data_IF_538388814614
#
_entry.id   IF_538388814614
#
_cell.length_a   1.000
_cell.length_b   1.000
_cell.length_c   1.000
_cell.angle_alpha   90.00
_cell.angle_beta   90.00
_cell.angle_gamma   90.00
#
_symmetry.space_group_name_H-M   'P 1'
#
loop_
_entity.id
_entity.type
_entity.pdbx_description
1 polymer ?
#
# COMPACT_ATOMS: atom_id res chain seq x y z
N UNK A 1 -7.42 -37.16 23.31
CA UNK A 1 -7.05 -36.85 22.52
C UNK A 1 -7.35 -35.74 22.18
N UNK A 2 -7.45 -35.30 21.92
CA UNK A 2 -7.62 -34.63 20.96
C UNK A 2 -6.34 -33.66 21.07
N UNK A 3 -6.05 -33.36 21.47
CA UNK A 3 -5.26 -32.71 21.69
C UNK A 3 -4.25 -32.62 20.69
N UNK A 4 -4.12 -33.70 20.20
CA UNK A 4 -3.48 -33.84 19.04
C UNK A 4 -3.43 -32.78 18.12
N UNK A 5 -4.80 -32.47 18.25
CA UNK A 5 -4.86 -31.40 17.09
C UNK A 5 -4.25 -30.73 17.10
N UNK A 6 -3.97 -30.52 18.11
CA UNK A 6 -3.44 -29.40 18.22
C UNK A 6 -1.85 -29.07 17.89
N UNK A 7 -1.53 -29.66 17.59
CA UNK A 7 -0.52 -29.45 17.21
C UNK A 7 -0.10 -29.26 15.70
N UNK A 8 -1.36 -29.98 15.18
CA UNK A 8 -1.05 -29.98 13.94
C UNK A 8 -1.07 -28.67 13.68
N UNK A 9 -1.84 -27.93 14.26
CA UNK A 9 -2.32 -26.87 14.08
C UNK A 9 -1.72 -25.78 13.45
N UNK A 10 -0.09 -25.99 14.32
CA UNK A 10 0.90 -25.02 14.20
C UNK A 10 1.30 -25.43 12.78
N UNK A 11 1.43 -26.50 12.28
CA UNK A 11 2.23 -26.57 10.98
C UNK A 11 1.46 -25.99 10.16
N UNK A 12 0.47 -26.27 10.14
CA UNK A 12 -0.16 -25.13 8.79
C UNK A 12 -0.08 -24.00 8.86
N UNK A 13 0.13 -23.07 9.59
CA UNK A 13 -0.13 -21.97 9.64
C UNK A 13 0.64 -21.43 8.61
N UNK A 14 1.59 -21.58 8.57
CA UNK A 14 2.65 -21.44 7.68
C UNK A 14 2.34 -21.14 6.10
N UNK A 15 1.76 -22.51 5.72
CA UNK A 15 1.29 -22.45 4.67
C UNK A 15 0.15 -21.09 4.35
N UNK A 16 -0.94 -21.10 5.37
CA UNK A 16 -1.67 -20.46 4.90
C UNK A 16 -1.46 -18.78 4.68
N UNK A 17 0.00 -18.68 5.36
CA UNK A 17 0.28 -16.81 5.68
C UNK A 17 -0.07 -16.52 4.30
N UNK A 18 0.68 -16.80 3.64
CA UNK A 18 0.60 -16.13 2.11
C UNK A 18 -0.64 -16.47 1.49
N UNK A 19 -1.51 -17.32 1.51
CA UNK A 19 -2.81 -16.87 0.95
C UNK A 19 -3.72 -16.12 1.59
N UNK A 20 -3.82 -15.86 2.96
CA UNK A 20 -4.41 -15.19 3.44
C UNK A 20 -4.05 -13.75 3.20
N UNK A 21 -2.92 -13.70 2.35
CA UNK A 21 -3.07 -11.87 1.94
C UNK A 21 -3.92 -11.44 0.66
N UNK A 22 -3.87 -12.47 0.15
CA UNK A 22 -4.81 -11.95 -1.59
C UNK A 22 -5.96 -11.57 -1.30
N UNK A 23 -6.62 -12.19 -0.27
CA UNK A 23 -8.02 -12.11 0.28
C UNK A 23 -8.95 -11.10 0.91
N UNK A 24 -8.17 -10.07 1.71
CA UNK A 24 -8.86 -9.57 2.71
C UNK A 24 -9.08 -8.39 2.28
N UNK A 25 -9.43 -7.59 1.13
CA UNK A 25 -9.53 -6.39 0.71
C UNK A 25 -10.49 -6.00 1.44
N UNK A 26 -11.00 -5.00 2.11
CA UNK A 26 -12.02 -5.07 3.03
C UNK A 26 -12.33 -3.03 2.06
N UNK A 27 -13.80 -3.29 1.17
CA UNK A 27 -14.19 -2.57 0.56
C UNK A 27 -15.50 -1.66 1.23
N UNK A 28 -15.66 -0.76 1.66
CA UNK A 28 -17.39 -0.46 1.99
C UNK A 28 -17.35 0.97 1.02
N UNK A 29 -18.54 1.12 0.49
CA UNK A 29 -19.41 1.95 -0.67
C UNK A 29 -18.56 2.48 -1.10
N UNK A 30 -17.90 1.27 -1.90
CA UNK A 30 -16.71 1.68 -2.92
C UNK A 30 -15.51 2.12 -2.58
N UNK A 31 -15.50 2.55 -1.42
CA UNK A 31 -13.86 2.44 -0.70
C UNK A 31 -13.03 1.32 -0.33
N UNK A 32 -11.70 1.46 -0.37
CA UNK A 32 -10.85 0.65 0.05
C UNK A 32 -10.78 1.13 1.62
N UNK A 33 -11.03 0.12 2.42
CA UNK A 33 -10.98 0.53 3.99
C UNK A 33 -10.10 -0.39 4.27
N UNK A 34 -8.86 0.51 5.04
CA UNK A 34 -7.34 -0.13 6.11
C UNK A 34 -7.71 0.30 7.26
N UNK A 35 -7.80 -0.63 8.35
CA UNK A 35 -7.47 -0.39 9.82
C UNK A 35 -6.66 -0.14 9.89
N UNK A 36 -6.09 0.36 10.99
CA UNK A 36 -4.32 0.46 11.09
C UNK A 36 -4.24 -0.15 12.26
N UNK A 37 -5.60 -0.67 13.03
CA UNK A 37 -4.89 -1.81 14.11
C UNK A 37 -4.75 -3.09 13.80
N UNK A 38 -4.86 -3.44 12.29
CA UNK A 38 -4.49 -4.65 12.02
C UNK A 38 -2.67 -4.44 11.48
N UNK A 39 -2.08 -6.04 11.48
CA UNK A 39 -0.92 -5.54 11.43
C UNK A 39 -0.02 -5.91 10.25
N UNK A 40 -1.02 -5.92 9.03
CA UNK A 40 -0.65 -5.86 7.80
C UNK A 40 -0.54 -4.69 7.24
N UNK A 41 -0.91 -3.48 8.28
CA UNK A 41 -0.84 -1.97 7.81
C UNK A 41 -0.17 -1.34 8.75
N UNK A 42 0.34 -1.93 9.82
CA UNK A 42 0.70 -1.34 11.28
C UNK A 42 2.24 -0.14 10.43
N UNK A 43 2.63 -0.20 9.49
CA UNK A 43 3.74 0.74 8.96
C UNK A 43 2.60 1.78 8.60
N UNK A 44 1.63 2.05 8.29
CA UNK A 44 1.03 3.22 7.98
C UNK A 44 1.14 4.08 9.92
N UNK A 45 1.17 3.63 10.84
CA UNK A 45 1.13 4.38 11.96
C UNK A 45 2.23 5.39 12.47
N UNK A 46 3.27 5.09 11.40
CA UNK A 46 4.52 5.96 11.26
C UNK A 46 4.57 6.50 10.22
N UNK A 47 4.98 8.23 10.61
CA UNK A 47 4.84 9.13 9.40
C UNK A 47 6.07 8.79 8.58
N UNK A 48 6.08 8.88 7.47
CA UNK A 48 6.41 8.60 6.26
C UNK A 48 7.16 7.26 5.35
N UNK A 49 6.13 6.12 6.48
CA UNK A 49 6.13 5.13 5.59
C UNK A 49 5.08 4.19 4.70
N UNK A 50 4.83 3.25 3.83
CA UNK A 50 3.86 3.22 3.52
C UNK A 50 3.96 1.62 3.20
N UNK A 51 2.36 1.13 2.60
CA UNK A 51 2.32 0.03 2.44
C UNK A 51 1.86 -0.23 0.83
N UNK A 52 1.90 -1.48 -0.27
CA UNK A 52 1.70 -1.35 -1.04
C UNK A 52 0.48 -2.42 -1.29
N UNK A 53 -0.58 -2.07 -1.41
CA UNK A 53 -1.81 -2.98 -2.01
C UNK A 53 -2.13 -3.43 -3.33
N UNK A 54 -2.03 -5.00 -2.97
CA UNK A 54 -2.59 -5.42 -4.62
C UNK A 54 -3.52 -5.18 -5.13
N UNK A 55 -4.58 -5.06 -6.19
CA UNK A 55 -5.58 -4.55 -6.71
C UNK A 55 -5.76 -5.92 -7.93
N UNK A 56 -6.66 -6.64 -7.55
CA UNK A 56 -7.18 -7.66 -8.87
C UNK A 56 -6.58 -6.80 -9.74
N UNK A 57 -6.24 -7.32 -10.97
CA UNK A 57 -6.55 -6.90 -12.64
C UNK A 57 -5.33 -5.41 -12.73
N UNK A 58 -4.71 -5.19 -11.66
CA UNK A 58 -4.21 -4.23 -11.91
C UNK A 58 -2.63 -4.47 -12.33
N UNK A 59 -2.11 -3.80 -12.74
CA UNK A 59 -0.51 -4.40 -13.48
C UNK A 59 0.50 -3.81 -12.14
N UNK A 60 0.08 -2.46 -11.60
CA UNK A 60 0.80 -2.50 -10.44
C UNK A 60 -0.02 -1.90 -8.92
N UNK A 61 1.11 -2.23 -7.92
CA UNK A 61 0.02 -2.11 -6.60
C UNK A 61 -0.66 -0.59 -6.62
N UNK A 62 -1.68 -0.32 -5.71
CA UNK A 62 -2.03 0.77 -5.06
C UNK A 62 -0.41 0.72 -3.85
N UNK A 63 -0.52 2.58 -3.72
CA UNK A 63 1.00 2.42 -3.04
C UNK A 63 0.36 3.82 -2.23
N UNK A 64 0.00 3.33 -0.44
CA UNK A 64 -0.40 4.38 0.68
C UNK A 64 0.82 4.61 1.69
N UNK A 65 0.83 5.58 1.70
CA UNK A 65 1.37 6.75 2.41
C UNK A 65 1.28 7.39 3.63
N UNK A 66 1.92 7.56 4.81
CA UNK A 66 1.63 8.29 5.69
C UNK A 66 2.30 9.63 5.85
N UNK A 67 1.79 10.64 5.15
CA UNK A 67 2.28 11.56 5.09
C UNK A 67 2.29 12.28 6.28
N UNK A 68 1.04 12.70 7.57
CA UNK A 68 1.36 13.65 8.62
C UNK A 68 0.83 12.54 9.64
N UNK A 69 0.60 13.54 10.78
CA UNK A 69 -0.44 12.97 11.62
C UNK A 69 -2.02 12.37 11.12
N UNK A 70 -2.39 13.51 10.52
CA UNK A 70 -3.57 13.25 9.79
C UNK A 70 -3.78 13.50 8.50
N UNK A 71 -2.91 12.92 7.77
CA UNK A 71 -2.93 12.75 5.93
C UNK A 71 -2.44 11.42 5.59
N UNK A 72 -2.73 11.14 4.94
CA UNK A 72 -2.66 10.15 3.93
C UNK A 72 -2.66 10.20 2.82
N UNK A 73 -1.99 9.71 2.29
CA UNK A 73 -1.97 9.72 0.31
C UNK A 73 -2.09 8.10 -0.39
N UNK A 74 -2.55 8.37 -1.44
CA UNK A 74 -2.84 6.99 -2.19
C UNK A 74 -2.68 6.95 -3.35
N UNK A 75 -1.43 6.37 -4.36
CA UNK A 75 -1.64 6.31 -5.59
C UNK A 75 -1.25 5.23 -6.47
N UNK A 76 -1.33 5.21 -7.93
CA UNK A 76 -0.84 3.77 -8.27
C UNK A 76 0.65 3.97 -7.94
N UNK A 77 1.51 2.84 -8.08
CA UNK A 77 2.97 2.82 -8.05
C UNK A 77 3.69 2.42 -9.26
N UNK A 78 2.68 3.01 -10.35
CA UNK A 78 3.25 2.86 -11.43
C UNK A 78 4.07 4.09 -12.10
N UNK A 79 5.33 4.41 -11.79
CA UNK A 79 6.34 4.95 -12.40
C UNK A 79 5.75 5.86 -13.31
N UNK A 80 5.31 7.15 -13.53
CA UNK A 80 5.03 8.37 -15.02
C UNK A 80 5.73 8.05 -15.78
N UNK A 81 7.81 7.81 -15.73
CA UNK A 81 8.32 7.90 -16.58
C UNK A 81 8.20 6.84 -17.42
N UNK A 82 8.21 5.60 -17.37
CA UNK A 82 8.49 4.43 -18.28
C UNK A 82 7.86 3.33 -17.91
N UNK A 83 6.95 3.31 -16.82
CA UNK A 83 6.06 1.98 -16.22
C UNK A 83 6.32 1.30 -15.25
N UNK A 84 7.75 1.59 -14.58
CA UNK A 84 8.29 0.48 -13.73
C UNK A 84 7.78 1.08 -12.28
N UNK A 85 7.77 0.32 -11.50
CA UNK A 85 6.79 0.26 -9.94
C UNK A 85 7.83 1.42 -9.13
N UNK A 86 7.39 1.48 -8.17
CA UNK A 86 7.73 2.78 -7.57
C UNK A 86 8.04 2.22 -6.16
N UNK A 87 8.38 2.62 -5.88
CA UNK A 87 9.19 1.23 -4.12
C UNK A 87 8.79 1.83 -3.11
N UNK A 88 8.18 1.43 -1.96
CA UNK A 88 7.94 1.79 -0.74
C UNK A 88 9.04 2.62 -0.42
N UNK A 89 8.34 3.72 0.57
CA UNK A 89 9.12 5.16 0.53
C UNK A 89 10.55 4.99 1.76
N UNK A 90 11.54 5.38 1.50
CA UNK A 90 12.58 5.45 2.07
C UNK A 90 13.16 6.90 2.77
N UNK A 91 12.53 7.55 4.16
CA UNK A 91 13.73 8.46 4.42
C UNK A 91 12.24 9.48 4.06
N UNK A 92 11.09 9.26 3.64
CA UNK A 92 10.18 10.13 3.06
C UNK A 92 10.14 10.35 1.51
N UNK A 93 11.24 9.70 0.57
CA UNK A 93 11.51 9.54 -0.20
C UNK A 93 10.78 8.49 -1.71
N UNK A 94 10.08 8.30 -2.28
CA UNK A 94 9.56 7.76 -3.50
C UNK A 94 10.65 7.02 -4.39
N UNK A 95 11.20 6.22 -4.77
CA UNK A 95 12.13 5.96 -5.91
C UNK A 95 11.35 4.90 -6.81
N UNK A 96 11.87 5.10 -8.29
CA UNK A 96 11.47 4.61 -8.88
C UNK A 96 12.44 3.39 -9.21
N UNK A 97 11.74 2.20 -9.41
CA UNK A 97 12.71 0.74 -9.60
C UNK A 97 14.10 0.94 -10.79
N UNK A 98 13.42 1.74 -11.66
CA UNK A 98 14.11 1.66 -13.09
C UNK A 98 15.60 2.14 -12.69
N UNK A 99 16.36 2.71 -11.65
CA UNK A 99 17.12 3.09 -11.69
C UNK A 99 17.91 4.12 -12.02
N UNK A 100 16.85 4.92 -13.02
CA UNK A 100 16.99 6.09 -13.75
C UNK A 100 16.70 7.61 -12.81
N UNK A 101 16.96 7.55 -11.43
CA UNK A 101 17.02 8.55 -10.69
C UNK A 101 15.41 9.18 -10.71
N UNK A 102 14.66 8.68 -10.72
CA UNK A 102 13.21 9.35 -10.59
C UNK A 102 12.78 9.27 -9.52
N UNK A 103 11.86 10.30 -8.37
CA UNK A 103 11.66 10.47 -7.09
C UNK A 103 10.72 10.89 -7.18
N UNK A 104 9.79 10.84 -6.02
CA UNK A 104 8.37 11.21 -5.86
C UNK A 104 8.88 11.69 -4.22
N UNK A 105 7.74 12.56 -3.77
CA UNK A 105 7.30 12.77 -2.37
C UNK A 105 6.20 12.14 -2.64
N UNK A 106 6.10 12.08 -0.69
CA UNK A 106 4.87 11.20 0.10
C UNK A 106 3.88 11.43 -0.63
N UNK A 107 3.25 12.59 -0.80
CA UNK A 107 2.13 13.04 -2.11
C UNK A 107 2.34 12.23 -3.27
N UNK A 108 3.33 11.46 -3.49
CA UNK A 108 3.38 11.36 -5.21
C UNK A 108 3.99 12.52 -6.06
N UNK A 109 4.32 13.53 -5.49
CA UNK A 109 4.78 15.01 -6.78
C UNK A 109 5.63 14.58 -6.93
N UNK A 110 6.96 15.23 -8.15
CA UNK A 110 8.05 14.62 -8.67
C UNK A 110 8.61 15.87 -7.86
N UNK A 111 9.77 14.78 -7.56
CA UNK A 111 11.07 15.35 -6.96
C UNK A 111 12.55 15.73 -8.19
N UNK A 112 12.44 14.23 -9.04
CA UNK A 112 13.54 14.75 -9.88
C UNK A 112 12.74 13.77 -11.24
N UNK A 113 13.59 14.01 -12.06
CA UNK A 113 13.39 13.73 -13.31
C UNK A 113 14.24 12.15 -13.51
N UNK A 114 13.99 11.24 -14.18
CA UNK A 114 13.35 11.59 -15.77
C UNK A 114 11.62 11.68 -15.47
N UNK A 115 10.94 11.06 -14.62
CA UNK A 115 9.18 11.33 -14.69
C UNK A 115 9.33 12.63 -14.46
N UNK A 116 8.07 13.20 -15.46
CA UNK A 116 8.00 14.62 -15.35
C UNK A 116 5.73 15.15 -14.83
N UNK A 117 5.31 13.76 -14.75
CA UNK A 117 4.12 14.35 -13.97
C UNK A 117 4.04 13.72 -12.46
N UNK A 118 3.19 13.81 -11.84
CA UNK A 118 2.80 13.08 -10.52
C UNK A 118 2.72 11.93 -10.95
N UNK A 119 2.34 10.83 -9.88
CA UNK A 119 1.98 9.68 -10.03
C UNK A 119 0.06 9.91 -9.43
N UNK A 120 -0.12 9.11 -10.05
CA UNK A 120 -1.91 9.53 -10.42
C UNK A 120 -2.23 8.56 -9.07
N UNK A 121 -3.04 9.92 -8.66
CA UNK A 121 -3.79 9.61 -7.02
C UNK A 121 -4.97 9.37 -7.16
N UNK A 122 -5.72 9.33 -6.00
CA UNK A 122 -6.59 8.45 -5.70
C UNK A 122 -6.93 9.30 -4.18
N UNK A 123 -8.39 9.84 -4.18
CA UNK A 123 -8.53 10.60 -2.93
C UNK A 123 -8.58 9.46 -1.78
N UNK A 124 -7.83 10.20 -0.45
CA UNK A 124 -7.98 9.53 0.33
C UNK A 124 -8.15 9.77 1.72
N UNK A 125 -8.75 9.47 2.84
CA UNK A 125 -8.71 10.44 3.89
C UNK A 125 -8.41 9.16 5.32
N UNK A 126 -7.91 10.02 6.35
CA UNK A 126 -7.71 9.07 7.58
C UNK A 126 -8.50 9.65 8.59
N UNK A 127 -9.72 8.81 9.12
CA UNK A 127 -10.60 9.03 10.19
C UNK A 127 -10.21 8.16 11.54
N UNK A 128 -9.79 9.12 12.41
CA UNK A 128 -9.75 8.02 13.66
C UNK A 128 -8.79 7.02 13.21
N UNK A 129 -9.07 5.61 13.24
CA UNK A 129 -7.90 4.64 13.02
C UNK A 129 -8.29 4.11 11.76
N UNK A 130 -8.94 4.79 10.45
CA UNK A 130 -9.21 3.92 9.31
C UNK A 130 -9.01 4.66 8.34
N UNK A 131 -7.85 4.25 7.31
CA UNK A 131 -8.05 5.14 5.83
C UNK A 131 -9.17 4.65 4.97
N UNK A 132 -9.40 5.33 3.96
CA UNK A 132 -10.52 5.29 3.07
C UNK A 132 -9.78 5.85 1.41
N UNK A 133 -9.86 4.90 1.08
CA UNK A 133 -9.30 5.08 0.16
C UNK A 133 -10.57 5.02 -1.19
N UNK A 134 -10.74 6.02 -1.97
CA UNK A 134 -11.90 6.36 -3.35
C UNK A 134 -11.33 5.46 -4.56
N UNK A 135 -11.22 4.13 -4.75
CA UNK A 135 -10.57 3.46 -5.96
C UNK A 135 -11.91 3.54 -6.82
N UNK A 136 -11.39 3.67 -8.21
CA UNK A 136 -12.24 3.79 -9.10
C UNK A 136 -12.40 1.97 -9.66
N UNK A 137 -13.21 1.03 -8.70
CA UNK A 137 -13.08 -0.35 -9.17
C UNK A 137 -14.38 -0.11 -10.30
N UNK A 138 -14.24 -0.52 -11.64
CA UNK A 138 -14.75 0.01 -12.39
C UNK A 138 -15.17 -1.44 -13.51
#
# INVERSE_FOLDING_TARGET
MLSSFSALACACTDEHYGESHLAELVIEQGRIVLDLGESRYRMLNTIGNGVKIEITRQEKPLLITRVSETRVAAFSSQCTHAGYEVLLPEQGILACASGHGGTFDLEGRVLSEPPKSNLQSYPAQLITNRIYVAYPFG
#
